data_IF_340101274377
#
_entry.id   IF_340101274377
#
_cell.length_a   1.000
_cell.length_b   1.000
_cell.length_c   1.000
_cell.angle_alpha   90.00
_cell.angle_beta   90.00
_cell.angle_gamma   90.00
#
_symmetry.space_group_name_H-M   'P 1'
#
loop_
_entity.id
_entity.type
_entity.pdbx_description
1 polymer ?
#
# COMPACT_ATOMS: atom_id res chain seq x y z
N UNK A 1 -10.13 -2.43 -32.99
CA UNK A 1 -8.46 -2.61 -32.36
C UNK A 1 -8.40 -1.55 -31.54
N UNK A 2 -8.90 0.19 -31.85
CA UNK A 2 -8.89 1.59 -31.12
C UNK A 2 -9.88 1.46 -30.46
N UNK A 3 -9.95 0.23 -29.25
CA UNK A 3 -11.10 0.30 -28.07
C UNK A 3 -10.35 -0.44 -26.88
N UNK A 4 -9.11 -0.27 -26.66
CA UNK A 4 -8.52 -0.69 -25.66
C UNK A 4 -8.15 0.64 -24.93
N UNK A 5 -8.25 1.92 -24.21
CA UNK A 5 -8.08 2.71 -23.92
C UNK A 5 -8.25 2.29 -22.13
N UNK A 6 -9.12 1.51 -22.30
CA UNK A 6 -9.50 1.35 -20.27
C UNK A 6 -8.71 0.26 -20.38
N UNK A 7 -8.55 -1.08 -21.30
CA UNK A 7 -7.96 -1.95 -21.24
C UNK A 7 -6.51 -2.48 -20.63
N UNK A 8 -5.59 -1.17 -21.15
CA UNK A 8 -4.75 -1.04 -21.29
C UNK A 8 -4.18 -0.09 -20.24
N UNK A 9 -4.57 0.79 -19.55
CA UNK A 9 -4.56 1.65 -18.14
C UNK A 9 -5.02 0.61 -17.37
N UNK A 10 -6.28 -0.15 -17.41
CA UNK A 10 -6.10 -1.21 -16.23
C UNK A 10 -4.93 -2.71 -15.95
N UNK A 11 -4.36 -2.76 -17.17
CA UNK A 11 -3.27 -3.86 -16.78
C UNK A 11 -2.58 -2.78 -17.07
N UNK A 12 -1.82 -1.91 -16.96
CA UNK A 12 -0.74 -1.09 -16.46
C UNK A 12 -1.13 -0.94 -14.63
N UNK A 13 -2.05 -0.95 -14.54
CA UNK A 13 -2.52 -0.44 -12.80
C UNK A 13 -2.50 -1.73 -12.04
N UNK A 14 -2.74 -2.78 -12.76
CA UNK A 14 -2.72 -3.83 -12.24
C UNK A 14 -1.66 -4.90 -11.86
N UNK A 15 -0.64 -4.05 -12.92
CA UNK A 15 0.67 -4.48 -12.77
C UNK A 15 1.95 -3.77 -11.80
N UNK A 16 1.12 -2.53 -11.61
CA UNK A 16 1.69 -1.57 -10.54
C UNK A 16 1.44 -2.17 -9.17
N UNK A 17 0.30 -2.62 -9.28
CA UNK A 17 -0.27 -3.37 -7.95
C UNK A 17 0.40 -4.32 -7.38
N UNK A 18 0.87 -5.45 -8.23
CA UNK A 18 2.32 -5.79 -8.03
C UNK A 18 3.17 -5.99 -7.07
N UNK A 19 3.61 -4.67 -7.18
CA UNK A 19 4.94 -4.40 -6.64
C UNK A 19 4.17 -3.06 -5.67
N UNK A 20 3.27 -2.30 -5.69
CA UNK A 20 3.35 -1.21 -4.51
C UNK A 20 2.52 -2.05 -3.40
N UNK A 21 1.68 -3.00 -3.81
CA UNK A 21 0.62 -3.42 -2.60
C UNK A 21 2.04 -4.26 -1.47
N UNK A 22 2.74 -5.10 -1.94
CA UNK A 22 3.51 -5.77 -0.63
C UNK A 22 4.23 -4.96 0.08
N UNK A 23 5.27 -3.49 -1.07
CA UNK A 23 6.15 -2.61 -0.67
C UNK A 23 5.23 -1.52 0.15
N UNK A 24 4.33 -1.36 -0.30
CA UNK A 24 3.67 -0.05 0.99
C UNK A 24 3.09 -1.03 2.31
N UNK A 25 2.67 -2.07 2.14
CA UNK A 25 2.34 -2.89 3.50
C UNK A 25 3.78 -3.14 4.22
N UNK A 26 4.96 -3.31 3.86
CA UNK A 26 5.95 -3.68 4.56
C UNK A 26 6.54 -1.87 5.07
N UNK A 27 6.23 -0.80 4.32
CA UNK A 27 6.85 0.43 4.32
C UNK A 27 5.78 0.85 5.66
N UNK A 28 4.55 0.66 5.31
CA UNK A 28 3.14 1.41 6.50
C UNK A 28 4.07 0.02 8.05
N UNK A 29 4.09 -1.25 8.08
CA UNK A 29 4.02 -2.11 8.81
C UNK A 29 5.82 -1.34 9.68
N UNK A 30 6.53 -1.10 9.02
CA UNK A 30 8.17 -0.48 9.43
C UNK A 30 7.75 0.74 10.17
N UNK A 31 6.94 1.55 9.56
CA UNK A 31 6.11 2.78 10.46
C UNK A 31 5.72 3.00 11.66
N UNK A 32 4.61 1.66 11.84
CA UNK A 32 3.78 1.78 13.12
C UNK A 32 3.89 0.49 13.71
N UNK A 33 4.81 -0.21 13.04
CA UNK A 33 4.69 -1.25 14.12
C UNK A 33 5.94 -1.51 14.49
N UNK A 34 6.37 -1.47 15.65
CA UNK A 34 8.04 -1.01 15.86
C UNK A 34 8.81 -2.54 15.86
N UNK A 35 8.03 -3.33 15.57
CA UNK A 35 8.47 -4.75 16.33
C UNK A 35 8.39 -5.71 15.04
N UNK A 36 8.66 -5.19 13.81
CA UNK A 36 8.98 -6.41 12.47
C UNK A 36 9.97 -6.63 12.36
N UNK A 37 10.29 -7.97 12.30
CA UNK A 37 11.80 -8.39 12.23
C UNK A 37 11.78 -8.61 10.60
N UNK A 38 13.26 -8.50 10.02
CA UNK A 38 13.86 -8.01 8.76
C UNK A 38 13.35 -9.55 7.83
N UNK A 39 13.55 -10.78 8.27
CA UNK A 39 13.16 -11.90 8.21
C UNK A 39 11.26 -11.92 8.01
N UNK A 40 10.23 -11.20 9.05
CA UNK A 40 9.08 -11.20 8.64
C UNK A 40 8.86 -10.31 6.99
N UNK A 41 9.29 -9.16 6.99
CA UNK A 41 8.75 -8.49 5.82
C UNK A 41 9.54 -9.03 4.50
N UNK A 42 10.99 -9.59 4.69
CA UNK A 42 11.03 -10.65 3.47
C UNK A 42 10.01 -11.67 3.30
N UNK A 43 9.60 -12.57 4.26
CA UNK A 43 8.53 -13.49 4.14
C UNK A 43 7.19 -12.61 3.35
N UNK A 44 6.61 -12.24 4.11
CA UNK A 44 5.67 -11.27 3.52
C UNK A 44 5.87 -10.93 1.79
N UNK A 45 6.87 -10.20 1.76
CA UNK A 45 6.86 -9.84 0.54
C UNK A 45 6.82 -10.88 -0.48
N UNK A 46 7.37 -11.94 -0.53
CA UNK A 46 7.45 -13.40 -0.75
C UNK A 46 5.59 -14.12 -1.48
N UNK A 47 5.20 -13.84 0.45
CA UNK A 47 4.10 -14.26 0.20
C UNK A 47 2.74 -13.60 -0.50
N UNK A 48 3.48 -12.24 -0.35
CA UNK A 48 2.47 -11.52 -1.21
C UNK A 48 2.77 -11.41 -2.72
N UNK A 49 3.75 -11.83 -3.12
CA UNK A 49 3.79 -11.64 -4.72
C UNK A 49 3.42 -12.45 -5.26
N UNK A 50 3.71 -14.34 -4.67
CA UNK A 50 2.65 -15.37 -4.83
C UNK A 50 1.13 -15.14 -4.61
N UNK A 51 0.70 -14.59 -3.85
CA UNK A 51 -0.42 -14.53 -3.15
C UNK A 51 -1.47 -13.63 -4.76
N UNK A 52 -0.63 -12.81 -5.01
CA UNK A 52 -1.13 -12.05 -5.91
C UNK A 52 -1.10 -12.57 -7.47
N UNK A 53 0.19 -13.33 -7.76
CA UNK A 53 0.49 -13.72 -9.00
C UNK A 53 -0.85 -14.84 -9.05
N UNK A 54 -1.20 -15.77 -8.01
CA UNK A 54 -1.62 -16.86 -7.61
C UNK A 54 -3.44 -16.39 -8.09
N UNK A 55 -3.61 -15.62 -6.92
CA UNK A 55 -5.26 -14.75 -7.36
C UNK A 55 -5.78 -13.90 -8.70
N UNK A 56 -4.54 -13.76 -9.26
CA UNK A 56 -5.03 -12.94 -10.70
C UNK A 56 -4.70 -13.38 -11.74
N UNK A 57 -3.85 -14.77 -12.33
CA UNK A 57 -3.33 -15.66 -13.10
C UNK A 57 -4.50 -17.01 -12.77
N UNK A 58 -4.06 -17.25 -11.51
CA UNK A 58 -4.61 -18.99 -11.65
C UNK A 58 -5.75 -19.32 -11.34
N UNK A 59 -6.40 -18.44 -10.11
CA UNK A 59 -7.78 -18.51 -9.65
C UNK A 59 -8.59 -17.18 -10.47
N UNK A 60 -9.57 -17.64 -10.79
CA UNK A 60 -10.63 -16.74 -11.56
C UNK A 60 -11.59 -16.87 -9.93
N UNK A 61 -11.10 -15.32 -9.76
CA UNK A 61 -11.91 -14.98 -8.47
C UNK A 61 -12.41 -13.91 -9.44
N UNK A 62 -14.50 -13.54 -9.01
CA UNK A 62 -14.50 -12.36 -9.57
C UNK A 62 -15.14 -10.99 -9.16
N UNK A 63 -13.73 -10.62 -8.83
CA UNK A 63 -13.53 -9.77 -7.81
C UNK A 63 -12.59 -8.68 -8.56
N UNK A 64 -13.18 -7.24 -8.36
CA UNK A 64 -12.10 -6.20 -8.74
C UNK A 64 -10.70 -6.28 -8.32
N UNK A 65 -9.73 -5.90 -9.10
CA UNK A 65 -8.24 -5.79 -8.27
C UNK A 65 -7.88 -5.13 -7.16
N UNK A 66 -8.34 -4.27 -6.88
CA UNK A 66 -9.01 -3.21 -5.79
C UNK A 66 -9.21 -4.18 -4.65
N UNK A 67 -10.07 -4.67 -4.58
CA UNK A 67 -10.38 -5.26 -3.75
C UNK A 67 -9.23 -6.60 -3.38
N UNK A 68 -8.61 -7.50 -3.97
CA UNK A 68 -7.33 -8.28 -3.89
C UNK A 68 -6.00 -7.29 -3.48
N UNK A 69 -6.01 -5.99 -3.71
CA UNK A 69 -5.39 -5.34 -3.06
C UNK A 69 -5.75 -5.30 -1.63
N UNK A 70 -6.58 -5.26 -1.12
CA UNK A 70 -7.31 -4.76 -0.24
C UNK A 70 -6.67 -5.84 1.18
N UNK A 71 -6.97 -7.35 0.34
CA UNK A 71 -6.48 -8.81 0.95
C UNK A 71 -5.29 -8.58 1.01
N UNK A 72 -4.72 -8.77 0.06
CA UNK A 72 -3.21 -8.60 -0.26
C UNK A 72 -2.83 -7.80 1.26
N UNK A 73 -3.35 -6.50 0.96
CA UNK A 73 -1.71 -5.78 2.36
C UNK A 73 -2.80 -6.44 3.60
N UNK A 74 -3.84 -6.88 4.11
CA UNK A 74 -3.86 -7.21 5.09
C UNK A 74 -3.53 -8.68 5.80
N UNK A 75 -3.38 -9.40 4.55
CA UNK A 75 -2.78 -10.64 4.74
C UNK A 75 -1.12 -10.34 4.97
N UNK A 76 -0.95 -9.72 4.30
CA UNK A 76 0.62 -9.33 4.36
C UNK A 76 1.26 -8.93 5.99
N UNK A 77 0.23 -7.88 5.66
CA UNK A 77 0.35 -7.80 7.34
C UNK A 77 0.69 -8.52 8.83
N UNK A 78 -0.79 -9.61 8.76
CA UNK A 78 -0.38 -10.50 9.23
C UNK A 78 0.59 -11.32 9.23
N UNK A 79 0.83 -11.79 8.13
CA UNK A 79 2.22 -12.54 7.92
C UNK A 79 3.44 -11.67 8.60
N UNK A 80 3.67 -10.58 8.25
CA UNK A 80 4.51 -9.92 8.60
C UNK A 80 4.60 -9.87 10.29
N UNK A 81 3.62 -9.77 11.12
CA UNK A 81 3.22 -10.17 12.01
C UNK A 81 3.14 -11.07 13.24
N UNK A 82 2.95 -12.22 12.38
CA UNK A 82 3.05 -13.65 12.52
C UNK A 82 4.65 -14.03 12.61
N UNK A 83 5.54 -13.60 11.21
CA UNK A 83 7.05 -14.19 11.26
C UNK A 83 7.71 -13.30 12.69
N UNK A 84 7.31 -12.10 12.83
CA UNK A 84 8.14 -10.88 13.84
C UNK A 84 8.15 -11.48 14.92
N UNK A 85 6.60 -12.31 15.73
CA UNK A 85 6.78 -12.99 16.79
C UNK A 85 7.14 -14.44 16.90
N UNK A 86 7.36 -15.00 15.94
CA UNK A 86 8.07 -16.06 16.01
C UNK A 86 9.65 -15.85 15.68
N UNK A 87 9.80 -14.89 14.86
CA UNK A 87 11.40 -14.61 15.01
C UNK A 87 11.81 -13.11 15.23
N UNK A 88 11.61 -12.51 16.82
CA UNK A 88 11.50 -10.93 16.91
C UNK A 88 12.84 -10.83 16.63
N UNK A 89 13.06 -9.13 16.60
CA UNK A 89 14.47 -9.14 16.30
C UNK A 89 15.09 -8.02 17.79
N UNK A 90 16.33 -8.98 17.91
CA UNK A 90 17.01 -8.54 18.89
C UNK A 90 17.30 -6.99 19.22
N UNK A 91 17.22 -6.44 18.52
CA UNK A 91 17.60 -4.92 18.68
C UNK A 91 16.23 -4.31 17.63
N UNK A 92 15.51 -3.37 18.51
CA UNK A 92 14.68 -2.57 17.96
C UNK A 92 15.26 -1.50 16.64
N UNK A 93 14.67 -1.15 15.62
CA UNK A 93 14.82 -0.59 14.89
C UNK A 93 15.08 0.94 14.95
N UNK A 94 16.31 1.21 15.54
CA UNK A 94 16.82 3.09 16.11
C UNK A 94 16.85 3.19 14.56
N UNK A 95 15.68 4.22 14.54
CA UNK A 95 15.97 5.14 13.38
C UNK A 95 17.07 5.73 14.03
N UNK A 96 18.45 6.18 13.37
CA UNK A 96 19.45 6.92 13.38
C UNK A 96 18.63 8.07 12.60
N UNK A 97 18.36 9.54 13.65
CA UNK A 97 17.32 10.40 13.39
C UNK A 97 18.81 11.52 13.03
N UNK A 98 19.54 10.79 11.69
CA UNK A 98 19.99 12.11 11.01
C UNK A 98 19.18 13.15 11.05
N UNK A 99 19.42 13.73 12.16
CA UNK A 99 18.12 15.44 11.49
C UNK A 99 19.13 16.11 10.33
N UNK A 100 18.82 15.51 8.98
CA UNK A 100 19.73 15.82 8.15
C UNK A 100 18.76 16.89 6.90
N UNK A 101 17.56 16.90 7.34
CA UNK A 101 16.56 17.24 6.72
C UNK A 101 15.28 17.86 7.71
N UNK A 102 15.03 19.44 8.06
CA UNK A 102 14.17 19.95 8.71
C UNK A 102 12.78 19.60 7.75
N UNK A 103 12.44 18.75 8.33
CA UNK A 103 11.17 18.78 7.34
C UNK A 103 9.88 19.45 8.39
N UNK A 104 10.05 20.72 7.64
CA UNK A 104 9.46 22.00 8.15
C UNK A 104 7.99 22.23 7.11
N UNK A 105 6.76 22.32 7.76
CA UNK A 105 5.47 22.41 7.19
C UNK A 105 5.78 23.91 5.94
N UNK A 106 5.44 24.21 5.42
CA UNK A 106 5.04 25.38 4.47
C UNK A 106 4.00 25.89 4.83
N UNK A 107 4.06 27.49 5.12
CA UNK A 107 3.48 28.40 5.74
C UNK A 107 1.45 27.79 5.13
N UNK A 108 1.66 27.65 3.88
CA UNK A 108 -0.06 27.44 3.33
C UNK A 108 -0.35 26.24 3.45
N UNK A 109 0.14 25.20 3.59
CA UNK A 109 0.05 23.67 3.38
C UNK A 109 -1.06 23.35 4.07
N UNK A 110 -1.72 23.90 5.34
CA UNK A 110 -2.91 23.49 5.80
C UNK A 110 -3.85 24.07 5.52
N UNK A 111 -3.83 25.02 4.99
CA UNK A 111 -5.21 26.47 4.03
C UNK A 111 -5.07 25.31 2.54
N UNK A 112 -4.68 24.87 2.12
CA UNK A 112 -4.27 23.98 0.84
C UNK A 112 -4.68 22.76 1.14
N UNK A 113 -4.20 22.08 2.16
CA UNK A 113 -4.75 20.38 2.19
C UNK A 113 -6.28 20.69 2.61
N UNK A 114 -6.92 21.62 3.20
CA UNK A 114 -8.27 22.24 3.56
C UNK A 114 -9.11 21.93 2.22
N UNK A 115 -8.32 23.18 1.74
CA UNK A 115 -9.19 23.32 0.26
C UNK A 115 -9.26 22.56 -0.64
N UNK A 116 -8.17 21.33 -1.18
CA UNK A 116 -8.12 20.38 -1.44
C UNK A 116 -9.38 19.47 -1.36
N UNK A 117 -9.28 19.19 0.05
CA UNK A 117 -10.45 18.25 0.90
C UNK A 117 -11.84 18.25 0.49
N UNK A 118 -11.92 20.11 0.56
CA UNK A 118 -13.02 20.74 0.11
C UNK A 118 -13.74 20.59 -1.33
N UNK A 119 -12.55 20.69 -2.15
CA UNK A 119 -12.58 20.31 -3.84
C UNK A 119 -13.36 19.09 -4.27
N UNK A 120 -12.19 17.95 -3.52
CA UNK A 120 -12.48 16.45 -3.70
C UNK A 120 -13.78 16.21 -3.44
N UNK A 121 -14.55 16.68 -2.11
CA UNK A 121 -16.12 16.61 -1.41
C UNK A 121 -16.94 17.09 -2.48
N UNK A 122 -16.53 18.47 -2.74
CA UNK A 122 -17.52 19.04 -3.62
C UNK A 122 -17.56 18.36 -5.19
N UNK A 123 -16.75 18.15 -6.23
CA UNK A 123 -16.83 17.28 -6.94
C UNK A 123 -17.40 16.30 -6.98
N UNK A 124 -16.90 15.11 -5.86
CA UNK A 124 -18.28 13.76 -5.40
C UNK A 124 -19.37 14.46 -5.00
N UNK A 125 -19.95 15.43 -4.56
CA UNK A 125 -21.20 15.73 -4.36
C UNK A 125 -22.03 16.24 -5.98
N UNK A 126 -21.03 17.14 -6.67
CA UNK A 126 -21.85 17.62 -7.90
C UNK A 126 -21.83 16.56 -8.23
N UNK A 127 -20.93 16.13 -8.57
CA UNK A 127 -21.37 14.94 -10.03
C UNK A 127 -22.04 13.36 -9.95
N UNK A 128 -21.88 13.15 -8.40
CA UNK A 128 -22.44 12.34 -8.02
C UNK A 128 -24.08 12.22 -7.80
N UNK A 129 -24.20 13.66 -7.93
CA UNK A 129 -26.00 13.57 -7.82
C UNK A 129 -26.46 14.31 -9.87
N UNK A 130 -25.88 13.91 -10.21
CA UNK A 130 -26.26 14.17 -12.01
C UNK A 130 -25.96 12.33 -12.29
#
# INVERSE_FOLDING_TARGET
VADAPDGLYQLLQQLNGIFFIPIASIMLAGFFLKKISAAGAKAALFFGLAFYILTTFIFKVDIHFVHIWGIEFLLNLFVMSVFSYFYPMDKEFVFSDLHIIDIKEWKYTKIMSVFLCLITVAIYLLLGNF
#
